data_IF_427369449092
#
_entry.id   IF_427369449092
#
_cell.length_a   1.000
_cell.length_b   1.000
_cell.length_c   1.000
_cell.angle_alpha   90.00
_cell.angle_beta   90.00
_cell.angle_gamma   90.00
#
_symmetry.space_group_name_H-M   'P 1'
#
loop_
_entity.id
_entity.type
_entity.pdbx_description
1 polymer ?
#
# COMPACT_ATOMS: atom_id res chain seq x y z
N UNK A 1 -0.84 -9.41 -33.30
CA UNK A 1 -0.73 -7.98 -32.89
C UNK A 1 -1.66 -7.70 -31.91
N UNK A 2 -2.51 -7.97 -31.73
CA UNK A 2 -3.53 -7.72 -30.61
C UNK A 2 -3.67 -8.17 -29.23
N UNK A 3 -2.68 -9.61 -28.70
CA UNK A 3 -2.00 -9.83 -27.71
C UNK A 3 -1.30 -9.44 -27.46
N UNK A 4 -0.20 -8.83 -27.97
CA UNK A 4 1.03 -7.84 -27.21
C UNK A 4 0.83 -6.76 -26.39
N UNK A 5 0.02 -5.93 -27.63
CA UNK A 5 -0.67 -4.91 -26.73
C UNK A 5 -1.21 -5.09 -25.42
N UNK A 6 -2.35 -6.03 -25.41
CA UNK A 6 -3.17 -6.79 -24.24
C UNK A 6 -2.48 -6.73 -23.32
N UNK A 7 -1.21 -7.53 -23.26
CA UNK A 7 -0.09 -8.00 -22.23
C UNK A 7 0.62 -7.05 -21.88
N UNK A 8 0.81 -5.52 -22.44
CA UNK A 8 1.13 -4.59 -21.94
C UNK A 8 0.41 -3.40 -20.93
N UNK A 9 -1.03 -3.52 -21.66
CA UNK A 9 -1.91 -2.92 -20.76
C UNK A 9 -2.45 -2.99 -19.27
N UNK A 10 -2.07 -4.93 -19.25
CA UNK A 10 -2.52 -5.61 -18.15
C UNK A 10 -1.98 -4.73 -16.76
N UNK A 11 -0.84 -5.06 -16.70
CA UNK A 11 0.20 -4.39 -15.37
C UNK A 11 0.43 -3.12 -15.15
N UNK A 12 -0.32 -1.88 -16.33
CA UNK A 12 -0.62 -0.72 -15.90
C UNK A 12 -1.89 -0.99 -14.93
N UNK A 13 -2.87 -1.36 -15.20
CA UNK A 13 -4.37 -1.71 -14.84
C UNK A 13 -4.68 -2.44 -13.24
N UNK A 14 -3.03 -3.15 -13.04
CA UNK A 14 -3.24 -3.52 -12.13
C UNK A 14 -2.45 -2.94 -10.71
N UNK A 15 -1.48 -1.89 -11.73
CA UNK A 15 -0.97 -1.20 -10.77
C UNK A 15 -1.27 0.18 -10.46
N UNK A 16 -2.35 0.48 -11.53
CA UNK A 16 -3.38 1.78 -11.18
C UNK A 16 -4.25 1.49 -9.93
N UNK A 17 -5.16 0.09 -9.90
CA UNK A 17 -5.59 -0.25 -9.28
C UNK A 17 -5.03 -0.37 -7.50
N UNK A 18 -3.96 -1.07 -6.97
CA UNK A 18 -2.91 -0.80 -6.02
C UNK A 18 -2.77 0.36 -5.60
N UNK A 19 -2.56 1.32 -6.89
CA UNK A 19 -1.93 2.61 -6.75
C UNK A 19 -3.56 3.49 -6.22
N UNK A 20 -4.55 3.65 -6.49
CA UNK A 20 -5.46 3.90 -6.24
C UNK A 20 -6.17 3.75 -4.80
N UNK A 21 -6.28 2.32 -4.63
CA UNK A 21 -6.62 1.81 -3.18
C UNK A 21 -5.05 2.47 -1.96
N UNK A 22 -3.92 2.74 -2.94
CA UNK A 22 -2.94 3.03 -1.67
C UNK A 22 -2.93 4.91 -1.38
N UNK A 23 -3.47 5.58 -2.85
CA UNK A 23 -3.93 7.20 -2.24
C UNK A 23 -5.50 6.96 -1.42
N UNK A 24 -5.92 6.06 -1.22
CA UNK A 24 -7.58 6.25 -0.40
C UNK A 24 -7.05 6.19 1.05
N UNK A 25 -5.69 5.38 1.21
CA UNK A 25 -5.62 4.71 2.62
C UNK A 25 -4.14 6.18 2.92
N UNK A 26 -3.78 6.24 2.41
CA UNK A 26 -2.69 7.27 2.52
C UNK A 26 -3.73 8.62 3.18
N UNK A 27 -4.28 9.32 2.30
CA UNK A 27 -5.47 10.04 2.83
C UNK A 27 -6.41 10.08 4.17
N UNK A 28 -7.13 8.61 3.97
CA UNK A 28 -7.75 8.03 5.41
C UNK A 28 -6.55 8.47 6.53
N UNK A 29 -5.50 7.96 6.43
CA UNK A 29 -4.33 7.73 7.39
C UNK A 29 -3.43 9.22 7.75
N UNK A 30 -3.34 10.22 6.80
CA UNK A 30 -2.92 11.25 6.65
C UNK A 30 -3.63 12.59 7.90
N UNK A 31 -5.09 12.33 6.78
CA UNK A 31 -6.13 13.42 7.43
C UNK A 31 -6.89 12.88 9.01
N UNK A 32 -6.67 11.56 9.61
CA UNK A 32 -7.00 11.12 10.53
C UNK A 32 -6.38 11.95 11.64
N UNK A 33 -6.90 12.08 12.79
CA UNK A 33 -6.46 12.85 14.07
C UNK A 33 -7.13 11.91 15.22
N UNK A 34 -7.45 10.23 14.60
CA UNK A 34 -7.40 9.73 16.11
C UNK A 34 -7.01 8.49 15.64
N UNK A 35 -7.01 7.19 16.51
CA UNK A 35 -7.14 6.06 15.91
C UNK A 35 -7.92 5.62 14.96
N UNK A 36 -7.74 4.92 13.89
CA UNK A 36 -8.45 4.33 13.18
C UNK A 36 -9.13 2.75 13.75
N UNK A 37 -10.86 2.42 13.77
CA UNK A 37 -11.70 1.71 14.29
C UNK A 37 -11.25 -0.03 14.84
N UNK A 38 -9.81 -0.03 13.57
CA UNK A 38 -9.11 -1.14 14.18
C UNK A 38 -8.27 -1.23 15.42
N UNK A 39 -7.47 -0.17 15.29
CA UNK A 39 -6.24 0.41 16.39
C UNK A 39 -7.24 0.08 17.45
N UNK A 40 -8.33 1.39 17.87
CA UNK A 40 -9.33 1.01 19.02
C UNK A 40 -9.64 -0.27 19.56
N UNK A 41 -9.79 -1.30 18.71
CA UNK A 41 -10.12 -2.64 18.90
C UNK A 41 -8.97 -3.18 19.32
N UNK A 42 -7.91 -2.91 18.62
CA UNK A 42 -6.29 -3.80 18.77
C UNK A 42 -5.62 -3.37 20.55
N UNK A 43 -6.01 -1.90 20.40
CA UNK A 43 -5.50 -1.59 22.03
C UNK A 43 -6.45 -1.89 22.60
N UNK A 44 -7.91 -2.00 22.74
CA UNK A 44 -8.36 -2.57 23.87
C UNK A 44 -9.06 -1.58 24.50
N UNK A 45 -8.62 0.02 23.81
CA UNK A 45 -8.88 1.48 24.68
C UNK A 45 -9.08 2.21 23.70
N UNK A 46 -10.67 2.70 23.70
CA UNK A 46 -10.88 4.44 22.82
C UNK A 46 -9.98 5.23 22.93
N UNK A 47 -10.01 5.93 21.88
CA UNK A 47 -8.84 7.13 21.70
C UNK A 47 -8.53 8.29 22.52
N UNK A 48 -9.75 8.52 23.35
CA UNK A 48 -9.99 9.10 24.89
C UNK A 48 -9.17 8.77 26.38
N UNK A 49 -9.18 7.04 26.16
CA UNK A 49 -8.65 6.88 27.40
C UNK A 49 -7.12 6.66 27.02
N UNK A 50 -6.22 7.26 25.97
CA UNK A 50 -4.77 7.65 25.69
C UNK A 50 -4.49 8.38 26.19
N UNK A 51 -2.97 8.69 26.98
CA UNK A 51 -2.50 10.00 27.40
C UNK A 51 -2.08 10.98 26.64
N UNK A 52 -2.33 12.08 26.37
CA UNK A 52 -1.94 12.98 25.49
C UNK A 52 -0.55 13.07 25.03
N UNK A 53 0.09 12.50 26.06
CA UNK A 53 1.42 12.53 25.10
C UNK A 53 1.91 11.60 23.88
N UNK A 54 1.04 10.49 24.46
CA UNK A 54 0.55 9.09 23.69
C UNK A 54 0.15 8.89 22.94
N UNK A 55 -1.11 9.78 22.48
CA UNK A 55 -1.87 9.90 21.39
C UNK A 55 -0.79 10.56 20.30
N UNK A 56 -0.19 11.76 20.72
CA UNK A 56 0.87 12.35 19.59
C UNK A 56 1.81 11.15 18.89
N UNK A 57 2.54 10.46 19.82
CA UNK A 57 3.30 9.90 19.37
C UNK A 57 2.58 8.61 18.29
N UNK A 58 1.69 8.26 18.72
CA UNK A 58 1.03 7.13 18.16
C UNK A 58 0.36 8.20 16.79
N UNK A 59 -0.36 9.14 16.44
CA UNK A 59 -0.42 10.13 15.30
C UNK A 59 0.66 10.72 14.45
N UNK A 60 1.71 10.39 15.17
CA UNK A 60 3.08 10.83 14.25
C UNK A 60 3.56 9.05 13.61
N UNK A 61 3.36 8.03 14.44
CA UNK A 61 3.67 7.02 13.45
C UNK A 61 2.53 6.82 12.63
N UNK A 62 1.00 6.94 12.98
CA UNK A 62 0.23 7.01 11.68
C UNK A 62 0.22 7.68 10.49
N UNK A 63 0.95 9.01 11.29
CA UNK A 63 1.02 9.60 9.55
C UNK A 63 2.61 9.50 8.99
N UNK A 64 3.40 8.94 9.35
CA UNK A 64 4.28 8.09 8.67
C UNK A 64 3.96 6.68 7.99
N UNK A 65 3.35 6.04 8.97
CA UNK A 65 2.40 4.70 7.88
C UNK A 65 1.26 5.24 6.61
N UNK A 66 0.80 6.41 6.76
CA UNK A 66 0.05 7.01 6.15
C UNK A 66 1.07 7.77 4.98
N UNK A 67 1.99 8.10 5.21
CA UNK A 67 2.79 9.06 3.73
C UNK A 67 3.93 7.35 3.08
N UNK A 68 4.34 6.28 3.92
CA UNK A 68 3.92 5.13 3.14
C UNK A 68 3.56 4.64 2.04
N UNK A 69 2.26 4.81 2.65
CA UNK A 69 1.18 5.02 1.53
C UNK A 69 1.29 5.72 -0.04
N UNK A 70 1.35 6.78 0.39
CA UNK A 70 1.03 7.95 -0.09
C UNK A 70 2.78 7.56 -1.38
N UNK A 71 4.04 7.45 -1.25
CA UNK A 71 5.23 7.18 -1.70
C UNK A 71 4.45 5.40 -2.40
N UNK A 72 3.74 4.60 -2.15
CA UNK A 72 3.61 3.55 -3.06
C UNK A 72 2.40 4.13 -4.37
N UNK A 73 1.78 4.96 -3.61
CA UNK A 73 0.34 5.38 -4.86
C UNK A 73 1.11 6.24 -5.96
N UNK A 74 2.05 6.81 -5.27
CA UNK A 74 2.36 8.00 -6.26
C UNK A 74 3.51 7.17 -7.61
N UNK A 75 4.32 6.43 -7.26
CA UNK A 75 5.52 5.74 -7.76
C UNK A 75 4.21 4.34 -8.88
N UNK A 76 2.94 4.01 -8.21
CA UNK A 76 2.18 2.82 -9.20
C UNK A 76 1.18 4.07 -10.28
N UNK A 77 1.00 5.01 -10.09
CA UNK A 77 0.11 6.08 -10.45
C UNK A 77 1.01 6.74 -11.57
N UNK A 78 2.47 6.73 -11.42
CA UNK A 78 3.11 7.49 -11.99
C UNK A 78 3.65 6.53 -13.24
N UNK A 79 3.68 5.40 -12.68
CA UNK A 79 4.53 4.45 -13.75
C UNK A 79 3.94 4.22 -15.20
N UNK A 80 2.84 4.35 -15.49
CA UNK A 80 2.28 4.54 -16.90
C UNK A 80 2.74 5.82 -17.52
N UNK A 81 3.31 6.88 -17.43
CA UNK A 81 3.53 8.21 -17.64
C UNK A 81 5.20 7.87 -17.90
N UNK A 82 5.90 7.56 -17.25
CA UNK A 82 7.24 7.01 -16.60
C UNK A 82 7.70 5.97 -17.82
N UNK A 83 6.88 5.25 -18.14
CA UNK A 83 7.13 3.64 -19.06
C UNK A 83 7.00 4.35 -20.23
N UNK A 84 6.15 5.60 -20.31
CA UNK A 84 6.06 6.03 -21.91
C UNK A 84 7.18 7.17 -22.19
N UNK A 85 7.73 7.53 -21.53
CA UNK A 85 9.13 8.44 -21.96
C UNK A 85 10.11 8.45 -21.47
N UNK A 86 10.58 6.88 -20.62
CA UNK A 86 11.45 6.56 -20.20
C UNK A 86 11.70 4.74 -20.82
N UNK A 87 11.71 4.33 -21.42
CA UNK A 87 11.55 2.84 -21.65
C UNK A 87 12.66 1.87 -21.18
N UNK A 88 12.89 2.56 -20.12
CA UNK A 88 14.55 2.12 -19.12
C UNK A 88 13.88 1.03 -18.56
N UNK A 89 14.48 -0.07 -18.92
CA UNK A 89 14.40 -1.43 -17.27
C UNK A 89 14.91 -1.05 -15.90
N UNK A 90 15.72 -0.14 -15.75
CA UNK A 90 15.51 -0.08 -14.36
C UNK A 90 13.88 0.58 -13.96
N UNK A 91 13.10 1.56 -14.32
CA UNK A 91 12.11 1.91 -13.78
C UNK A 91 10.93 0.76 -13.61
N UNK A 92 11.04 -0.82 -15.07
CA UNK A 92 10.42 -1.73 -14.78
C UNK A 92 10.70 -2.36 -13.88
N UNK A 93 11.70 -2.82 -12.76
CA UNK A 93 11.98 -3.57 -11.59
C UNK A 93 11.37 -2.32 -10.36
N UNK A 94 12.83 -1.30 -10.31
CA UNK A 94 12.34 -0.53 -9.04
C UNK A 94 10.98 -0.20 -8.35
N UNK A 95 9.74 0.13 -9.23
CA UNK A 95 8.67 0.41 -8.85
C UNK A 95 7.83 -0.84 -8.20
N UNK A 96 7.78 -1.60 -8.84
CA UNK A 96 6.92 -2.69 -8.16
C UNK A 96 8.09 -3.68 -7.28
N UNK A 97 8.99 -3.37 -7.30
CA UNK A 97 9.93 -3.35 -6.07
C UNK A 97 10.00 -2.60 -4.74
N UNK A 98 9.89 -1.40 -5.11
CA UNK A 98 9.89 -0.73 -3.68
C UNK A 98 8.10 -0.83 -3.27
N UNK A 99 7.23 -0.96 -3.98
CA UNK A 99 5.87 -1.24 -3.56
C UNK A 99 5.22 -2.61 -2.93
N UNK A 100 6.12 -3.71 -3.39
CA UNK A 100 6.36 -4.78 -2.77
C UNK A 100 6.94 -4.66 -1.59
N UNK A 101 7.90 -3.80 -1.29
CA UNK A 101 8.77 -3.92 -0.07
C UNK A 101 7.90 -3.47 0.90
N UNK A 102 7.00 -2.60 0.50
CA UNK A 102 6.11 -1.81 1.97
C UNK A 102 4.86 -2.62 1.47
N UNK A 103 4.15 -3.14 1.20
CA UNK A 103 2.93 -4.26 1.09
C UNK A 103 3.19 -5.30 1.95
N UNK A 104 4.56 -5.78 1.98
CA UNK A 104 5.11 -7.07 2.32
C UNK A 104 4.91 -6.39 4.25
N UNK A 105 5.93 -5.74 4.10
CA UNK A 105 6.05 -4.85 5.12
C UNK A 105 4.30 -4.84 5.87
N UNK A 106 3.76 -4.09 5.23
CA UNK A 106 2.52 -3.98 6.06
C UNK A 106 1.34 -5.02 6.21
N UNK A 107 1.74 -6.17 5.65
CA UNK A 107 1.00 -7.62 5.32
C UNK A 107 1.48 -8.54 6.65
N UNK A 108 2.64 -8.74 7.17
CA UNK A 108 3.55 -8.99 8.55
C UNK A 108 3.00 -8.06 9.15
N UNK A 109 3.26 -6.75 9.78
CA UNK A 109 2.30 -6.27 10.82
C UNK A 109 1.04 -6.41 10.94
N UNK A 110 0.50 -6.03 9.87
CA UNK A 110 -1.26 -5.83 10.42
C UNK A 110 -1.80 -7.94 10.60
N UNK A 111 -0.86 -8.43 9.81
CA UNK A 111 -0.95 -10.05 10.58
C UNK A 111 -0.75 -10.08 11.37
N UNK A 112 0.71 -10.34 11.92
CA UNK A 112 1.13 -10.04 13.45
C UNK A 112 0.03 -9.99 14.43
N UNK A 113 -0.39 -8.06 14.20
CA UNK A 113 -1.31 -7.53 15.23
C UNK A 113 -2.56 -8.38 15.31
N UNK A 114 -3.10 -8.93 14.37
CA UNK A 114 -4.15 -9.64 14.17
C UNK A 114 -3.71 -11.25 14.74
N UNK A 115 -2.67 -11.82 14.40
CA UNK A 115 -2.48 -13.15 15.24
C UNK A 115 -2.17 -12.38 16.91
N UNK A 116 -1.93 -11.29 17.64
CA UNK A 116 -1.69 -11.14 18.72
C UNK A 116 -3.36 -10.63 19.52
N UNK A 117 -3.62 -9.68 18.45
CA UNK A 117 -5.10 -9.51 19.54
C UNK A 117 -6.60 -9.22 18.84
N UNK A 118 -6.57 -10.34 18.19
CA UNK A 118 -7.66 -11.07 17.49
C UNK A 118 -8.84 -10.52 16.41
N UNK A 119 -7.99 -8.92 16.69
CA UNK A 119 -8.79 -8.16 16.17
C UNK A 119 -8.62 -7.95 14.27
N UNK A 120 -9.48 -7.80 13.34
CA UNK A 120 -10.04 -7.80 12.40
C UNK A 120 -8.93 -6.84 12.23
N UNK A 121 -7.93 -6.56 11.40
CA UNK A 121 -6.88 -6.01 10.60
C UNK A 121 -7.07 -5.65 9.29
N UNK A 122 -6.52 -5.07 8.73
CA UNK A 122 -6.58 -5.31 6.97
C UNK A 122 -5.83 -5.81 6.37
N UNK A 123 -4.91 -6.71 6.88
CA UNK A 123 -4.21 -8.01 6.49
C UNK A 123 -4.17 -8.47 5.14
N UNK A 124 -5.71 -8.37 5.12
CA UNK A 124 -6.03 -9.58 3.80
C UNK A 124 -5.91 -8.48 2.45
N UNK A 125 -6.17 -7.34 2.92
CA UNK A 125 -6.04 -6.44 1.58
C UNK A 125 -4.70 -5.88 1.38
N UNK A 126 -3.27 -6.11 1.93
CA UNK A 126 -1.90 -5.75 2.05
C UNK A 126 -1.44 -7.39 0.75
N UNK A 127 -2.63 -8.20 1.65
CA UNK A 127 -2.10 -9.19 1.02
C UNK A 127 -2.69 -9.44 -0.76
N UNK A 128 -3.74 -8.87 -0.89
CA UNK A 128 -4.39 -8.49 -2.25
C UNK A 128 -3.43 -7.72 -2.88
N UNK A 129 -2.68 -6.54 -2.19
CA UNK A 129 -1.91 -5.86 -2.86
C UNK A 129 -0.87 -6.32 -3.28
N UNK A 130 -0.21 -7.22 -2.59
CA UNK A 130 1.30 -8.15 -2.74
C UNK A 130 0.94 -9.02 -4.08
N UNK A 131 -0.82 -9.88 -4.33
CA UNK A 131 -0.84 -10.37 -5.44
C UNK A 131 -0.51 -9.68 -6.81
N UNK A 132 -1.73 -8.77 -6.68
CA UNK A 132 -1.80 -8.08 -7.96
C UNK A 132 -0.87 -6.94 -7.81
N UNK A 133 0.12 -6.40 -7.45
CA UNK A 133 1.74 -6.07 -7.95
C UNK A 133 2.64 -6.94 -8.62
N UNK A 134 2.47 -7.94 -7.60
CA UNK A 134 3.70 -9.38 -8.13
C UNK A 134 3.19 -10.18 -9.46
N UNK A 135 1.97 -9.86 -9.63
CA UNK A 135 0.94 -10.17 -11.21
C UNK A 135 1.44 -9.83 -12.16
N UNK A 136 1.14 -8.43 -11.71
CA UNK A 136 1.82 -7.24 -13.14
C UNK A 136 3.10 -7.10 -13.00
N UNK A 137 4.06 -7.16 -12.01
CA UNK A 137 5.43 -7.32 -12.79
C UNK A 137 5.94 -8.70 -13.38
N UNK A 138 5.62 -10.15 -13.16
CA UNK A 138 5.58 -11.06 -13.76
C UNK A 138 5.09 -11.15 -15.55
N UNK A 139 3.80 -10.42 -15.17
CA UNK A 139 3.46 -9.88 -16.94
C UNK A 139 3.89 -9.16 -17.24
N UNK A 140 4.61 -8.13 -16.83
CA UNK A 140 5.75 -6.75 -17.18
C UNK A 140 6.58 -7.59 -17.92
N UNK A 141 7.10 -8.61 -17.01
CA UNK A 141 8.34 -9.53 -18.04
C UNK A 141 8.24 -10.13 -19.27
N UNK A 142 7.02 -10.26 -19.81
CA UNK A 142 6.53 -10.82 -21.20
C UNK A 142 6.56 -9.66 -21.76
N UNK A 143 6.78 -8.49 -21.72
CA UNK A 143 6.12 -7.42 -22.37
C UNK A 143 7.49 -6.65 -22.96
#
# INVERSE_FOLDING_TARGET
MENKEILKIIPLVLYFIVGIISLIMALKILLSGKFLPFHEKAAGKSWKEVEAPLQNVILSLLKLGGLGFLVVAVLLLVYPFVARVSPDTFYKFLIPIIALIFCTGLFFNNYWLYKKTKTDTPWKGSLYAIIIVLAGFIISLFN
#
